data_IF_299047442147
#
_entry.id   IF_299047442147
#
_cell.length_a   1.000
_cell.length_b   1.000
_cell.length_c   1.000
_cell.angle_alpha   90.00
_cell.angle_beta   90.00
_cell.angle_gamma   90.00
#
_symmetry.space_group_name_H-M   'P 1'
#
loop_
_entity.id
_entity.type
_entity.pdbx_description
1 polymer ?
#
# COMPACT_ATOMS: atom_id res chain seq x y z
N UNK A 1 -21.15 -0.37 8.16
CA UNK A 1 -20.20 -0.61 9.60
C UNK A 1 -19.39 0.81 9.60
N UNK A 2 -19.11 1.56 10.43
CA UNK A 2 -18.35 2.56 10.94
C UNK A 2 -17.31 1.89 11.21
N UNK A 3 -16.25 3.21 11.71
CA UNK A 3 -15.21 2.99 12.56
C UNK A 3 -15.12 2.65 13.37
N UNK A 4 -16.49 3.15 14.48
CA UNK A 4 -16.54 2.99 15.33
C UNK A 4 -17.08 1.53 16.06
N UNK A 5 -17.80 0.73 14.95
CA UNK A 5 -18.40 -0.33 15.61
C UNK A 5 -17.84 -1.44 14.48
N UNK A 6 -17.26 -1.30 13.78
CA UNK A 6 -15.97 -2.31 13.56
C UNK A 6 -15.05 -1.43 12.88
N UNK A 7 -13.71 -1.70 14.21
CA UNK A 7 -12.40 -0.74 13.64
C UNK A 7 -11.46 -2.09 13.23
N UNK A 8 -10.78 -1.22 11.97
CA UNK A 8 -9.69 -1.81 11.03
C UNK A 8 -8.40 -2.38 11.72
N UNK A 9 -8.47 -2.11 12.32
CA UNK A 9 -6.74 -1.99 13.35
C UNK A 9 -6.32 -3.73 13.81
N UNK A 10 -7.81 -4.37 14.24
CA UNK A 10 -8.05 -5.26 14.87
C UNK A 10 -7.20 -6.79 13.64
N UNK A 11 -8.41 -6.43 12.77
CA UNK A 11 -8.25 -7.67 11.72
C UNK A 11 -6.62 -6.95 11.11
N UNK A 12 -5.79 -5.98 10.61
CA UNK A 12 -5.23 -5.70 10.31
C UNK A 12 -3.70 -5.95 11.14
N UNK A 13 -3.80 -6.02 12.23
CA UNK A 13 -2.61 -6.76 12.94
C UNK A 13 -2.84 -8.23 12.88
N UNK A 14 -3.77 -8.71 13.32
CA UNK A 14 -4.13 -10.10 12.83
C UNK A 14 -3.12 -10.54 10.97
N UNK A 15 -3.55 -9.66 10.18
CA UNK A 15 -3.21 -10.01 9.08
C UNK A 15 -2.08 -9.57 8.76
N UNK A 16 -0.94 -9.03 9.54
CA UNK A 16 0.40 -8.31 9.29
C UNK A 16 0.90 -9.54 10.42
N UNK A 17 0.39 -10.18 11.54
CA UNK A 17 0.92 -10.58 12.23
C UNK A 17 2.29 -11.79 11.94
N UNK A 18 3.41 -11.95 12.47
CA UNK A 18 4.30 -12.23 11.80
C UNK A 18 5.21 -12.16 10.45
N UNK A 19 4.91 -10.69 10.40
CA UNK A 19 4.74 -10.32 9.13
C UNK A 19 6.04 -9.01 9.23
N UNK A 20 6.91 -9.18 8.17
CA UNK A 20 7.94 -8.01 8.10
C UNK A 20 7.43 -7.09 7.28
N UNK A 21 7.34 -5.50 7.53
CA UNK A 21 6.41 -4.88 6.73
C UNK A 21 7.75 -4.16 5.42
N UNK A 22 7.13 -4.01 4.19
CA UNK A 22 8.36 -2.92 3.30
C UNK A 22 7.99 -2.16 2.72
N UNK A 23 8.04 -0.95 2.40
CA UNK A 23 7.48 0.33 2.08
C UNK A 23 8.85 0.90 0.89
N UNK A 24 8.15 1.18 -0.85
CA UNK A 24 9.34 1.77 -1.20
C UNK A 24 9.10 3.56 -1.42
N UNK A 25 10.35 3.84 -1.59
CA UNK A 25 10.59 5.24 -1.72
C UNK A 25 9.93 6.26 -2.18
N UNK A 26 8.75 5.81 -3.23
CA UNK A 26 8.26 6.78 -3.46
C UNK A 26 6.70 6.95 -2.78
N UNK A 27 6.15 5.50 -2.29
CA UNK A 27 5.43 5.63 -1.39
C UNK A 27 5.41 6.14 -0.04
N UNK A 28 6.85 5.94 0.77
CA UNK A 28 7.06 6.30 1.71
C UNK A 28 7.22 8.00 1.74
N UNK A 29 7.62 8.94 0.92
CA UNK A 29 7.59 9.79 0.23
C UNK A 29 5.71 10.51 0.37
N UNK A 30 5.06 9.92 -0.47
CA UNK A 30 3.41 10.22 -0.33
C UNK A 30 2.86 10.10 1.02
N UNK A 31 3.40 8.41 1.56
CA UNK A 31 2.91 8.73 2.79
C UNK A 31 2.94 10.05 3.93
N UNK A 32 4.51 10.42 3.80
CA UNK A 32 4.91 11.21 4.77
C UNK A 32 4.63 13.13 4.72
N UNK A 33 4.29 12.54 2.78
CA UNK A 33 3.68 14.40 2.71
C UNK A 33 2.13 14.49 3.23
N UNK A 34 1.88 13.03 3.13
CA UNK A 34 -0.21 13.46 3.49
C UNK A 34 -0.30 13.28 5.27
N UNK A 35 0.97 13.12 6.21
CA UNK A 35 1.32 13.22 7.25
C UNK A 35 1.38 14.39 7.82
N UNK A 36 2.33 14.92 6.79
CA UNK A 36 2.64 16.60 7.10
C UNK A 36 1.00 17.21 7.00
N UNK A 37 0.34 16.82 5.82
CA UNK A 37 -0.77 17.86 5.86
C UNK A 37 -1.82 17.96 6.35
N UNK A 38 -2.23 16.37 7.06
CA UNK A 38 -3.68 15.86 7.66
C UNK A 38 -3.15 15.74 9.22
N UNK A 39 -1.94 15.09 9.28
CA UNK A 39 -1.70 14.43 10.45
C UNK A 39 -1.88 15.39 11.93
N UNK A 40 -2.44 15.37 12.85
CA UNK A 40 -2.31 15.44 14.23
C UNK A 40 -1.35 15.19 15.09
N UNK A 41 -0.73 15.99 16.15
CA UNK A 41 0.57 15.52 16.70
C UNK A 41 0.82 13.93 17.08
N UNK A 42 -0.62 13.69 17.52
CA UNK A 42 -0.40 11.92 17.79
C UNK A 42 -0.79 11.31 16.79
N UNK A 43 -1.28 11.56 15.61
CA UNK A 43 -0.91 10.89 14.01
C UNK A 43 0.56 10.70 13.57
N UNK A 44 1.28 11.93 13.81
CA UNK A 44 2.40 12.00 13.17
C UNK A 44 3.20 10.89 14.09
N UNK A 45 3.44 10.65 15.42
CA UNK A 45 4.01 10.14 16.15
C UNK A 45 3.63 8.81 15.42
N UNK A 46 2.28 8.39 15.50
CA UNK A 46 1.98 7.05 14.80
C UNK A 46 2.60 6.70 13.61
N UNK A 47 2.59 7.54 12.72
CA UNK A 47 3.40 7.22 11.67
C UNK A 47 4.74 7.32 11.87
N UNK A 48 5.49 8.07 12.33
CA UNK A 48 7.02 7.71 12.54
C UNK A 48 7.10 6.84 13.21
N UNK A 49 6.06 5.73 14.68
CA UNK A 49 6.85 4.71 14.60
C UNK A 49 6.12 3.42 13.77
N UNK A 50 5.48 3.48 12.95
CA UNK A 50 5.21 2.89 11.74
C UNK A 50 6.20 2.75 10.89
N UNK A 51 6.75 4.00 10.63
CA UNK A 51 8.00 3.55 9.61
C UNK A 51 9.13 3.39 9.91
N UNK A 52 9.08 3.35 11.43
CA UNK A 52 10.74 2.27 12.14
C UNK A 52 10.15 0.98 11.78
N UNK A 53 8.83 0.56 12.02
CA UNK A 53 9.24 -1.01 11.68
C UNK A 53 8.98 -1.30 10.38
N UNK A 54 9.10 -0.54 9.36
CA UNK A 54 9.26 -0.80 8.19
C UNK A 54 10.59 -1.29 7.39
N UNK A 55 10.80 -1.72 6.86
CA UNK A 55 12.02 -2.14 5.63
C UNK A 55 11.81 -1.03 4.53
N UNK A 56 12.35 -0.30 4.20
CA UNK A 56 12.59 1.07 3.19
C UNK A 56 13.17 0.51 2.08
N UNK A 57 12.59 0.30 1.22
CA UNK A 57 13.47 -0.55 -0.05
C UNK A 57 13.27 0.78 -1.42
N UNK A 58 14.63 0.94 -2.60
CA UNK A 58 14.49 1.66 -3.59
C UNK A 58 13.76 1.17 -4.31
N UNK A 59 12.61 2.22 -5.02
CA UNK A 59 11.44 1.82 -5.93
C UNK A 59 12.37 0.89 -7.24
N UNK A 60 11.67 -0.39 -7.12
CA UNK A 60 12.63 -1.19 -7.96
C UNK A 60 11.24 -2.19 -8.76
N UNK A 61 10.77 -1.88 -9.79
CA UNK A 61 9.51 -2.18 -10.09
C UNK A 61 10.12 -3.32 -11.49
N UNK A 62 9.22 -4.56 -10.93
CA UNK A 62 9.68 -5.68 -12.17
C UNK A 62 9.59 -5.41 -13.39
N UNK A 63 10.21 -5.62 -14.31
CA UNK A 63 10.47 -5.27 -15.88
C UNK A 63 8.65 -5.91 -16.32
N UNK A 64 8.15 -7.00 -16.02
CA UNK A 64 6.64 -7.59 -16.09
C UNK A 64 6.08 -6.19 -15.84
N UNK A 65 5.98 -5.90 -14.88
CA UNK A 65 4.60 -4.98 -15.03
C UNK A 65 4.87 -3.41 -15.50
N UNK A 66 6.69 -3.04 -15.42
CA UNK A 66 7.15 -2.10 -16.17
C UNK A 66 6.52 -1.95 -17.79
N UNK A 67 6.69 -3.21 -18.16
CA UNK A 67 6.21 -3.23 -19.98
C UNK A 67 5.04 -3.20 -20.12
N UNK A 68 4.42 -3.11 -19.46
CA UNK A 68 2.17 -2.42 -19.96
C UNK A 68 2.15 -1.14 -20.19
N UNK A 69 1.68 -1.05 -20.69
CA UNK A 69 1.16 0.27 -21.44
C UNK A 69 0.59 1.17 -20.04
N UNK A 70 1.18 2.74 -20.05
CA UNK A 70 0.46 3.34 -19.23
C UNK A 70 -0.71 3.90 -19.69
N UNK A 71 -1.83 3.56 -18.44
CA UNK A 71 -3.01 3.83 -19.15
C UNK A 71 -3.91 4.81 -18.11
N UNK A 72 -5.29 5.20 -18.26
CA UNK A 72 -5.88 5.68 -17.04
C UNK A 72 -6.31 4.33 -15.63
N UNK A 73 -6.38 3.46 -16.31
CA UNK A 73 -6.97 2.21 -15.49
C UNK A 73 -5.27 1.44 -14.63
N UNK A 74 -4.05 1.66 -15.42
CA UNK A 74 -2.49 1.35 -15.48
C UNK A 74 -1.99 2.74 -15.14
N UNK A 75 -1.96 3.35 -13.66
CA UNK A 75 -0.97 4.44 -13.37
C UNK A 75 0.00 3.84 -12.93
N UNK A 76 1.24 4.68 -13.65
CA UNK A 76 2.44 4.38 -13.33
C UNK A 76 2.56 4.82 -12.11
N UNK A 77 2.07 5.49 -11.10
CA UNK A 77 2.38 4.88 -9.49
C UNK A 77 2.08 3.95 -8.93
N UNK A 78 1.04 3.36 -9.60
CA UNK A 78 1.08 2.16 -9.03
C UNK A 78 1.51 0.80 -9.68
N UNK A 79 1.82 0.67 -11.05
CA UNK A 79 3.27 0.27 -11.39
C UNK A 79 4.37 -0.14 -10.31
N UNK A 80 4.48 1.19 -9.97
CA UNK A 80 5.62 1.49 -9.39
C UNK A 80 5.90 0.20 -7.76
N UNK A 81 4.59 0.73 -7.19
CA UNK A 81 4.18 0.22 -5.89
C UNK A 81 3.93 -1.41 -6.21
N UNK A 82 3.52 -1.67 -7.01
CA UNK A 82 2.89 -3.06 -6.91
C UNK A 82 3.57 -3.91 -8.01
N UNK A 83 4.77 -3.74 -8.37
CA UNK A 83 6.15 -4.10 -9.19
C UNK A 83 7.09 -4.08 -8.48
N UNK A 84 6.96 -3.31 -7.45
CA UNK A 84 8.52 -3.81 -6.07
C UNK A 84 7.86 -4.36 -5.55
N UNK A 85 6.41 -4.55 -4.86
CA UNK A 85 6.07 -6.06 -4.81
C UNK A 85 6.37 -7.06 -5.55
N UNK A 86 6.00 -7.41 -6.36
CA UNK A 86 6.53 -8.44 -7.60
C UNK A 86 7.72 -8.56 -7.57
N UNK A 87 8.63 -7.44 -7.69
CA UNK A 87 9.90 -8.35 -8.06
C UNK A 87 10.40 -8.70 -6.63
N UNK A 88 10.45 -8.31 -5.19
CA UNK A 88 10.36 -8.68 -4.32
C UNK A 88 9.47 -10.14 -3.70
N UNK A 89 8.74 -10.08 -4.77
CA UNK A 89 8.15 -11.53 -4.18
C UNK A 89 7.08 -11.74 -2.96
N UNK A 90 6.93 -10.17 -2.72
CA UNK A 90 5.92 -9.99 -1.51
C UNK A 90 4.80 -9.92 -2.08
N UNK A 91 3.43 -9.71 -1.00
CA UNK A 91 1.85 -9.54 -1.53
C UNK A 91 2.03 -7.89 -0.89
N UNK A 92 1.76 -6.84 -2.04
CA UNK A 92 1.23 -5.62 -1.87
C UNK A 92 -0.33 -5.77 -1.06
N UNK A 93 -0.10 -5.12 0.54
CA UNK A 93 -0.93 -4.61 1.19
C UNK A 93 -2.49 -4.07 0.06
N UNK A 94 -3.43 -4.10 0.37
CA UNK A 94 -4.27 -2.88 -0.65
C UNK A 94 -6.23 -2.97 -0.25
N UNK A 95 -6.47 -1.59 0.18
CA UNK A 95 -7.77 -1.66 -0.37
C UNK A 95 -8.52 -1.08 -1.39
N UNK A 96 -7.87 -1.11 -2.03
CA UNK A 96 -8.79 -0.45 -3.80
C UNK A 96 -8.22 -1.76 -5.13
N UNK A 97 -9.33 -2.47 -5.11
CA UNK A 97 -8.96 -3.53 -6.08
C UNK A 97 -8.80 -3.24 -7.51
N UNK A 98 -9.63 -2.24 -8.45
CA UNK A 98 -9.62 -1.80 -9.43
C UNK A 98 -8.20 -2.07 -10.49
N UNK A 99 -6.99 -1.62 -9.93
CA UNK A 99 -5.32 -2.04 -10.33
C UNK A 99 -5.28 -3.53 -10.47
N UNK A 100 -5.71 -3.92 -9.35
CA UNK A 100 -5.20 -5.14 -9.67
C UNK A 100 -5.97 -6.34 -10.18
N UNK A 101 -7.41 -5.96 -10.62
CA UNK A 101 -8.28 -6.36 -11.36
C UNK A 101 -7.48 -6.12 -12.89
N UNK A 102 -7.47 -4.66 -13.09
CA UNK A 102 -7.20 -4.52 -14.42
C UNK A 102 -5.77 -5.43 -14.56
N UNK A 103 -4.83 -5.09 -13.82
CA UNK A 103 -3.44 -5.99 -14.02
C UNK A 103 -4.05 -7.40 -14.03
N UNK A 104 -5.05 -8.13 -13.77
CA UNK A 104 -5.05 -9.68 -14.06
C UNK A 104 -5.95 -9.98 -15.22
N UNK A 105 -6.46 -8.76 -15.44
CA UNK A 105 -7.01 -9.15 -17.15
C UNK A 105 -6.19 -8.88 -18.25
N UNK A 106 -4.79 -8.77 -17.71
CA UNK A 106 -3.95 -9.11 -18.68
C UNK A 106 -3.09 -10.72 -18.83
N UNK A 107 -3.69 -10.72 -18.10
CA UNK A 107 -2.92 -12.48 -18.02
C UNK A 107 -1.63 -12.57 -16.77
N UNK A 108 -1.44 -11.91 -15.62
CA UNK A 108 -0.49 -10.96 -14.79
C UNK A 108 -0.85 -11.22 -13.44
N UNK A 109 -1.32 -12.15 -13.07
CA UNK A 109 -1.63 -12.06 -11.44
C UNK A 109 -0.62 -11.14 -10.71
N UNK A 110 -0.94 -10.72 -9.59
CA UNK A 110 -0.38 -10.12 -8.36
C UNK A 110 -0.89 -10.61 -7.52
N UNK A 111 0.45 -10.62 -6.09
CA UNK A 111 0.46 -11.30 -4.95
C UNK A 111 -0.60 -9.73 -4.21
N UNK A 112 -1.55 -10.25 -3.59
CA UNK A 112 -1.93 -8.83 -2.83
C UNK A 112 -2.84 -9.70 -1.39
N UNK A 113 -2.55 -8.92 -0.62
CA UNK A 113 -3.47 -9.20 0.62
C UNK A 113 -4.19 -7.71 0.47
N UNK A 114 -5.50 -8.34 0.96
CA UNK A 114 -6.73 -7.34 0.65
C UNK A 114 -7.35 -7.06 2.05
N UNK A 115 -7.51 -5.36 2.35
CA UNK A 115 -8.09 -5.39 3.38
C UNK A 115 -9.47 -4.39 3.04
N UNK A 116 -10.43 -3.93 4.21
CA UNK A 116 -11.19 -2.89 3.51
C UNK A 116 -11.28 -1.76 3.32
N UNK A 117 -11.90 -1.15 2.41
CA UNK A 117 -11.63 0.10 1.89
C UNK A 117 -11.92 0.95 3.29
N UNK A 118 -11.32 2.41 3.26
CA UNK A 118 -11.74 2.72 5.03
C UNK A 118 -11.62 4.61 4.76
N UNK A 119 -12.14 5.78 4.70
CA UNK A 119 -11.99 6.72 4.86
C UNK A 119 -10.93 7.51 5.89
N UNK A 120 -10.19 8.37 5.23
CA UNK A 120 -9.94 9.15 6.38
C UNK A 120 -11.01 9.95 7.16
N UNK A 121 -10.40 9.30 8.41
CA UNK A 121 -11.00 9.82 9.29
C UNK A 121 -9.96 11.05 10.49
N UNK A 122 -10.90 12.63 9.93
CA UNK A 122 -10.05 13.61 10.94
C UNK A 122 -10.54 12.79 12.59
N UNK A 123 -9.53 13.30 13.50
CA UNK A 123 -9.32 13.07 15.04
C UNK A 123 -10.73 14.48 15.16
#
# INVERSE_FOLDING_TARGET
MSELEDPILGGLKSLLSEKIGMICKSVRLEFKELESMCGGSNEKLRADRLLECLWVVPDSPSTRLMGLPTTRNIALKNKIVFGTGDYWFVPTLIANMGFVRTISQTGMPLLKLEHRPRELTVD
#
